data_IF_171235575452
#
_entry.id   IF_171235575452
#
_cell.length_a   1.000
_cell.length_b   1.000
_cell.length_c   1.000
_cell.angle_alpha   90.00
_cell.angle_beta   90.00
_cell.angle_gamma   90.00
#
_symmetry.space_group_name_H-M   'P 1'
#
loop_
_entity.id
_entity.type
_entity.pdbx_description
1 polymer ?
#
# COMPACT_ATOMS: atom_id res chain seq x y z
N UNK A 1 9.82 15.52 -25.10
CA UNK A 1 8.55 15.70 -25.22
C UNK A 1 8.01 14.07 -25.23
N UNK A 2 6.88 14.01 -24.37
CA UNK A 2 6.40 12.50 -23.81
C UNK A 2 6.27 12.11 -25.63
N UNK A 3 5.82 10.45 -25.71
CA UNK A 3 5.76 10.55 -26.85
C UNK A 3 4.18 10.19 -26.99
N UNK A 4 3.59 10.02 -28.17
CA UNK A 4 1.82 9.93 -28.24
C UNK A 4 1.06 8.52 -27.57
N UNK A 5 1.85 7.42 -27.28
CA UNK A 5 1.70 6.21 -27.15
C UNK A 5 1.36 6.63 -25.09
N UNK A 6 2.82 7.68 -24.43
CA UNK A 6 2.59 7.87 -22.99
C UNK A 6 1.40 8.95 -22.88
N UNK A 7 1.07 9.53 -23.75
CA UNK A 7 0.17 10.68 -23.47
C UNK A 7 -1.18 9.96 -23.86
N UNK A 8 -1.54 8.66 -24.57
CA UNK A 8 -2.53 7.97 -24.47
C UNK A 8 -2.81 7.19 -23.15
N UNK A 9 -1.37 6.67 -22.64
CA UNK A 9 -1.81 5.51 -21.25
C UNK A 9 -1.94 7.30 -20.31
N UNK A 10 -1.55 8.09 -20.22
CA UNK A 10 -1.65 9.15 -19.44
C UNK A 10 -3.48 9.50 -19.43
N UNK A 11 -3.88 9.52 -20.61
CA UNK A 11 -5.50 10.22 -20.74
C UNK A 11 -6.02 9.14 -20.06
N UNK A 12 -5.91 7.57 -20.85
CA UNK A 12 -6.56 6.31 -20.21
C UNK A 12 -6.90 6.56 -18.28
N UNK A 13 -5.10 6.66 -18.06
CA UNK A 13 -5.15 6.93 -16.59
C UNK A 13 -6.05 7.76 -15.58
N UNK A 14 -6.12 9.40 -16.68
CA UNK A 14 -6.90 9.94 -15.67
C UNK A 14 -8.51 9.93 -15.85
N UNK A 15 -8.91 8.97 -16.85
CA UNK A 15 -10.05 8.62 -17.18
C UNK A 15 -10.37 7.60 -15.80
N UNK A 16 -9.64 6.76 -15.98
CA UNK A 16 -10.21 5.59 -14.49
C UNK A 16 -9.97 6.29 -13.63
N UNK A 17 -9.07 7.09 -12.75
CA UNK A 17 -8.97 7.76 -11.74
C UNK A 17 -10.22 8.64 -11.76
N UNK A 18 -10.59 9.31 -13.01
CA UNK A 18 -12.13 10.02 -12.64
C UNK A 18 -13.38 9.45 -12.15
N UNK A 19 -13.39 8.18 -13.14
CA UNK A 19 -14.27 7.06 -12.65
C UNK A 19 -14.02 6.60 -11.52
N UNK A 20 -12.84 6.21 -10.82
CA UNK A 20 -12.96 5.30 -9.17
C UNK A 20 -13.35 6.85 -8.43
N UNK A 21 -12.67 7.96 -8.80
CA UNK A 21 -13.38 9.45 -8.25
C UNK A 21 -14.76 9.70 -8.20
N UNK A 22 -15.79 9.44 -9.00
CA UNK A 22 -17.09 9.56 -9.58
C UNK A 22 -17.30 7.99 -9.07
N UNK A 23 -17.17 6.51 -8.93
CA UNK A 23 -18.03 5.83 -8.17
C UNK A 23 -17.58 6.06 -6.54
N UNK A 24 -16.13 6.37 -5.92
CA UNK A 24 -16.11 7.20 -4.58
C UNK A 24 -17.10 7.85 -4.19
N UNK A 25 -17.60 9.19 -4.91
CA UNK A 25 -18.45 10.03 -4.93
C UNK A 25 -20.07 9.39 -4.91
N UNK A 26 -20.43 8.52 -5.33
CA UNK A 26 -21.69 8.16 -5.57
C UNK A 26 -22.02 7.12 -4.43
N UNK A 27 -21.14 6.40 -4.09
CA UNK A 27 -21.16 5.47 -3.01
C UNK A 27 -20.43 5.80 -1.79
N UNK A 28 -20.70 7.64 -1.78
CA UNK A 28 -20.04 8.32 -0.33
C UNK A 28 -20.85 8.09 0.51
N UNK A 29 -20.88 6.94 1.22
CA UNK A 29 -21.92 7.10 2.72
C UNK A 29 -21.04 8.21 3.54
N UNK A 30 -22.32 8.96 3.73
CA UNK A 30 -21.76 9.85 4.99
C UNK A 30 -20.32 9.70 6.09
N UNK A 31 -19.24 10.21 6.14
CA UNK A 31 -18.05 10.34 6.35
C UNK A 31 -18.20 10.26 7.90
N UNK A 32 -18.76 9.19 8.60
CA UNK A 32 -18.93 9.44 9.73
C UNK A 32 -17.69 8.69 10.32
N UNK A 33 -16.95 10.24 10.78
CA UNK A 33 -15.48 10.28 11.85
C UNK A 33 -15.71 9.44 12.89
N UNK A 34 -15.47 8.59 12.82
CA UNK A 34 -15.42 7.56 14.22
C UNK A 34 -13.78 7.52 13.91
N UNK A 35 -13.03 8.11 14.78
CA UNK A 35 -11.75 8.07 15.04
C UNK A 35 -10.47 7.04 14.72
N UNK A 36 -10.64 5.69 14.14
CA UNK A 36 -10.09 4.46 14.42
C UNK A 36 -10.18 3.56 13.16
N UNK A 37 -10.68 3.90 12.10
CA UNK A 37 -10.37 3.14 11.05
C UNK A 37 -10.51 4.08 9.87
N UNK A 38 -9.50 4.47 9.27
CA UNK A 38 -9.25 5.27 7.90
C UNK A 38 -9.87 3.87 6.83
N UNK A 39 -10.65 3.62 6.67
CA UNK A 39 -11.44 2.91 5.64
C UNK A 39 -10.51 3.25 4.34
N UNK A 40 -9.74 1.97 3.62
CA UNK A 40 -9.15 2.19 2.19
C UNK A 40 -10.80 2.83 1.46
N UNK A 41 -10.25 3.93 0.92
CA UNK A 41 -11.38 4.53 -0.23
C UNK A 41 -12.62 3.49 -0.99
N UNK A 42 -11.71 2.71 -0.96
CA UNK A 42 -13.06 1.59 -2.11
C UNK A 42 -13.38 0.79 -1.42
N UNK A 43 -13.81 0.99 0.16
CA UNK A 43 -15.00 0.43 1.24
C UNK A 43 -16.08 0.48 0.47
N UNK A 44 -17.03 -0.70 0.34
CA UNK A 44 -18.34 -0.77 -0.18
C UNK A 44 -18.60 -1.04 -1.91
N UNK A 45 -17.58 -0.78 -2.81
CA UNK A 45 -17.58 -0.94 -3.87
C UNK A 45 -17.83 -2.93 -3.79
N UNK A 46 -18.57 -3.25 -4.95
CA UNK A 46 -18.74 -4.45 -5.27
C UNK A 46 -17.61 -4.54 -5.79
N UNK A 47 -16.35 -5.61 -5.57
CA UNK A 47 -15.02 -5.55 -5.97
C UNK A 47 -15.31 -6.36 -7.70
N UNK A 48 -16.26 -6.06 -7.95
CA UNK A 48 -16.16 -6.57 -9.99
C UNK A 48 -15.85 -5.30 -10.67
N UNK A 49 -14.61 -5.08 -10.19
CA UNK A 49 -13.33 -3.73 -11.15
C UNK A 49 -13.18 -4.84 -12.14
N UNK A 50 -13.05 -4.10 -13.16
CA UNK A 50 -12.64 -4.80 -14.66
C UNK A 50 -11.67 -4.69 -14.70
N UNK A 51 -10.46 -5.41 -15.90
CA UNK A 51 -8.69 -6.06 -15.85
C UNK A 51 -7.97 -4.50 -15.70
N UNK A 52 -8.63 -3.62 -16.66
CA UNK A 52 -7.87 -2.29 -16.80
C UNK A 52 -8.06 -1.44 -15.18
N UNK A 53 -8.88 -1.47 -14.95
CA UNK A 53 -8.81 -0.73 -13.34
C UNK A 53 -8.24 -1.33 -12.46
N UNK A 54 -8.21 -2.98 -12.75
CA UNK A 54 -7.31 -3.52 -11.63
C UNK A 54 -5.86 -3.03 -11.98
N UNK A 55 -5.56 -3.08 -12.71
CA UNK A 55 -3.86 -2.94 -13.78
C UNK A 55 -3.98 -1.12 -13.12
N UNK A 56 -4.59 -0.40 -13.28
CA UNK A 56 -4.75 1.56 -12.45
C UNK A 56 -4.42 1.38 -11.28
N UNK A 57 -5.36 0.24 -10.27
CA UNK A 57 -5.18 0.74 -8.97
C UNK A 57 -3.76 0.01 -8.55
N UNK A 58 -3.24 -1.96 -9.11
CA UNK A 58 -2.13 -2.11 -8.78
C UNK A 58 -1.38 -0.99 -9.13
N UNK A 59 -0.98 -0.08 -10.65
CA UNK A 59 -0.05 0.67 -10.22
C UNK A 59 0.25 2.05 -9.39
N UNK A 60 -0.94 2.65 -9.07
CA UNK A 60 -1.24 3.24 -7.98
C UNK A 60 -1.01 3.14 -6.44
N UNK A 61 -1.21 2.15 -6.28
CA UNK A 61 -0.85 1.69 -4.91
C UNK A 61 0.87 1.39 -4.94
N UNK A 62 1.62 0.55 -5.86
CA UNK A 62 2.92 0.17 -5.81
C UNK A 62 3.58 1.81 -5.95
N UNK A 63 3.07 2.92 -6.98
CA UNK A 63 4.04 3.96 -6.47
C UNK A 63 3.47 4.65 -5.48
N UNK A 64 2.84 4.98 -4.89
CA UNK A 64 2.33 5.66 -3.54
C UNK A 64 3.02 4.62 -2.53
N UNK A 65 3.15 3.53 -2.74
CA UNK A 65 4.33 2.47 -1.66
C UNK A 65 6.09 3.11 -1.80
N UNK A 66 6.28 3.56 -3.11
CA UNK A 66 7.68 3.99 -3.27
C UNK A 66 7.89 5.46 -2.84
N UNK A 67 6.46 6.11 -3.44
CA UNK A 67 6.75 7.34 -3.00
C UNK A 67 6.72 7.88 -1.47
N UNK A 68 6.33 7.37 -0.37
CA UNK A 68 6.06 7.46 1.15
C UNK A 68 7.30 6.45 1.08
N UNK A 69 8.16 5.61 0.82
CA UNK A 69 9.23 5.04 1.23
C UNK A 69 10.37 6.24 0.96
N UNK A 70 10.31 6.75 -0.24
CA UNK A 70 11.67 7.98 -0.44
C UNK A 70 11.32 8.89 0.63
N UNK A 71 9.82 9.50 1.17
CA UNK A 71 10.23 10.30 2.48
C UNK A 71 10.88 10.09 3.46
N UNK A 72 11.52 9.15 3.73
CA UNK A 72 11.64 7.99 5.24
C UNK A 72 12.71 8.68 5.27
N UNK A 73 14.23 8.59 4.56
CA UNK A 73 15.16 9.52 4.41
C UNK A 73 14.94 10.79 5.25
N UNK A 74 14.66 11.64 4.72
CA UNK A 74 14.37 13.00 4.70
C UNK A 74 13.48 13.27 6.11
N UNK A 75 12.68 12.08 7.13
CA UNK A 75 12.00 12.44 8.11
C UNK A 75 13.31 11.93 9.30
N UNK A 76 13.89 11.06 8.95
CA UNK A 76 15.09 10.39 9.44
C UNK A 76 16.05 11.52 9.77
N UNK A 77 16.53 12.09 8.72
CA UNK A 77 17.73 13.44 9.15
C UNK A 77 17.52 14.62 9.62
N UNK A 78 15.56 14.18 9.79
CA UNK A 78 15.18 15.63 10.45
C UNK A 78 15.01 15.46 12.01
N UNK A 79 15.02 14.06 12.23
CA UNK A 79 14.82 13.47 14.13
C UNK A 79 13.37 13.46 14.22
N UNK A 80 12.34 13.10 12.89
CA UNK A 80 11.22 13.06 12.56
C UNK A 80 11.39 11.77 12.95
N UNK A 81 11.30 10.82 13.72
CA UNK A 81 11.50 9.39 14.04
C UNK A 81 10.01 9.20 13.97
N UNK A 82 9.07 9.47 15.10
CA UNK A 82 7.71 9.21 14.91
C UNK A 82 7.11 8.75 13.27
N UNK A 83 7.02 10.15 12.81
CA UNK A 83 6.75 10.58 11.39
C UNK A 83 7.28 9.35 10.56
N UNK A 84 8.66 9.10 10.44
CA UNK A 84 9.47 7.82 10.00
C UNK A 84 9.11 6.22 9.99
N UNK A 85 8.27 6.26 11.14
CA UNK A 85 7.59 5.15 12.09
C UNK A 85 6.13 4.36 10.78
N UNK A 86 5.91 6.13 11.18
CA UNK A 86 4.02 6.02 10.71
C UNK A 86 4.51 5.87 9.02
N UNK A 87 5.58 6.59 7.91
CA UNK A 87 5.20 6.42 6.84
C UNK A 87 6.35 5.06 6.30
N UNK A 88 6.92 4.47 7.08
CA UNK A 88 7.46 2.85 6.97
C UNK A 88 6.11 2.10 7.36
N UNK A 89 5.76 1.97 7.92
CA UNK A 89 4.33 1.25 8.22
C UNK A 89 3.63 1.66 6.83
N UNK A 90 3.19 2.63 6.50
CA UNK A 90 2.37 2.79 5.34
C UNK A 90 2.96 2.97 3.82
N UNK A 91 4.36 2.71 3.74
CA UNK A 91 5.04 2.14 2.69
C UNK A 91 4.65 0.27 2.00
N UNK A 92 4.95 -0.17 3.10
CA UNK A 92 4.52 -1.52 3.35
C UNK A 92 3.07 -2.21 2.99
N UNK A 93 2.35 -1.41 3.70
CA UNK A 93 0.71 -0.95 3.67
C UNK A 93 0.46 -0.94 2.27
N UNK A 94 0.89 0.04 1.73
CA UNK A 94 0.36 0.29 0.03
C UNK A 94 1.06 -0.84 -0.82
N UNK A 95 2.23 -1.42 -0.43
CA UNK A 95 3.06 -2.45 -1.44
C UNK A 95 1.83 -3.61 -1.29
N UNK A 96 1.38 -3.83 0.11
CA UNK A 96 0.94 -5.14 -0.24
C UNK A 96 -0.86 -4.91 -0.81
N UNK A 97 -1.43 -3.80 -0.28
CA UNK A 97 -2.70 -3.44 -0.90
C UNK A 97 -2.57 -4.05 -2.62
N UNK A 98 -1.47 -3.22 -3.22
CA UNK A 98 -0.92 -3.49 -4.98
C UNK A 98 -0.75 -5.01 -4.85
N UNK A 99 -0.19 -5.86 -3.90
CA UNK A 99 -0.46 -6.96 -4.07
C UNK A 99 -1.41 -8.27 -4.03
N UNK A 100 -2.34 -7.62 -2.82
CA UNK A 100 -3.80 -8.04 -3.20
C UNK A 100 -4.71 -7.84 -3.91
N UNK A 101 -4.67 -6.46 -4.60
CA UNK A 101 -5.70 -6.47 -5.71
C UNK A 101 -5.45 -7.15 -7.03
N UNK A 102 -3.80 -7.44 -7.05
CA UNK A 102 -3.71 -8.21 -8.20
C UNK A 102 -4.07 -9.35 -8.13
N UNK A 103 -4.15 -10.23 -7.01
CA UNK A 103 -5.48 -11.48 -7.51
C UNK A 103 -6.29 -11.06 -6.95
N UNK A 104 -7.14 -10.49 -7.39
CA UNK A 104 -8.57 -9.73 -7.20
C UNK A 104 -8.79 -10.12 -5.13
N UNK A 105 -7.93 -9.50 -4.48
CA UNK A 105 -8.49 -9.88 -3.01
C UNK A 105 -8.53 -8.84 -2.60
N UNK A 106 -9.98 -8.03 -1.73
CA UNK A 106 -10.13 -7.06 -0.91
C UNK A 106 -9.74 -7.02 0.44
N UNK A 107 -8.68 -5.68 0.20
CA UNK A 107 -8.20 -5.42 1.51
C UNK A 107 -8.61 -3.87 1.94
N UNK A 108 -9.74 -3.73 2.36
CA UNK A 108 -10.42 -2.50 2.66
C UNK A 108 -10.22 -2.05 4.00
N UNK A 109 -9.57 -2.88 5.39
CA UNK A 109 -8.87 -2.58 6.61
C UNK A 109 -7.92 -3.05 7.26
N UNK A 110 -6.66 -2.11 7.60
CA UNK A 110 -5.39 -2.82 8.06
C UNK A 110 -5.44 -4.07 8.46
N UNK A 111 -6.25 -4.91 9.10
CA UNK A 111 -6.06 -5.98 10.00
C UNK A 111 -6.88 -6.96 8.77
N UNK A 112 -7.81 -6.10 7.94
CA UNK A 112 -8.20 -7.27 6.28
C UNK A 112 -6.42 -7.40 5.55
N UNK A 113 -5.88 -6.27 5.47
CA UNK A 113 -4.54 -6.65 4.76
C UNK A 113 -3.78 -7.06 5.50
N UNK A 114 -3.58 -7.23 6.93
CA UNK A 114 -2.65 -8.53 7.47
C UNK A 114 -2.82 -9.59 7.35
N UNK A 115 -4.09 -9.88 7.93
CA UNK A 115 -4.61 -11.11 7.58
C UNK A 115 -4.62 -11.78 5.75
N UNK A 116 -4.90 -10.97 5.08
CA UNK A 116 -4.47 -11.25 3.52
C UNK A 116 -3.08 -11.54 2.90
N UNK A 117 -3.08 -10.92 3.47
CA UNK A 117 -0.86 -11.25 3.06
C UNK A 117 -0.49 -12.33 3.68
N UNK A 118 -1.16 -12.30 5.40
CA UNK A 118 -0.73 -14.23 5.66
C UNK A 118 -1.43 -14.70 5.50
N UNK A 119 -2.68 -14.83 4.95
CA UNK A 119 -3.06 -15.98 4.54
C UNK A 119 -2.70 -16.76 2.61
N UNK A 120 -2.49 -15.44 2.26
CA UNK A 120 -2.93 -15.67 0.61
C UNK A 120 -0.51 -15.97 0.33
N UNK A 121 0.12 -15.07 1.08
CA UNK A 121 1.33 -14.69 0.42
C UNK A 121 2.70 -15.43 1.69
N UNK A 122 1.91 -16.06 2.94
CA UNK A 122 3.05 -16.10 3.69
C UNK A 122 2.40 -17.88 4.00
N UNK A 123 1.16 -18.62 4.44
CA UNK A 123 1.03 -19.03 4.66
C UNK A 123 1.27 -20.12 2.97
N UNK A 124 0.91 -19.94 2.03
CA UNK A 124 0.99 -20.56 0.49
C UNK A 124 3.14 -20.59 0.52
N UNK A 125 4.13 -19.87 1.19
CA UNK A 125 5.12 -19.78 0.86
C UNK A 125 5.91 -19.45 -0.16
N UNK A 126 4.75 -17.63 -0.86
CA UNK A 126 5.56 -17.00 -1.67
C UNK A 126 6.61 -16.06 -0.94
N UNK A 127 6.02 -15.77 0.36
CA UNK A 127 6.82 -15.06 1.15
C UNK A 127 7.11 -15.89 2.16
N UNK A 128 8.20 -16.13 3.16
CA UNK A 128 8.64 -16.35 4.25
C UNK A 128 7.93 -15.93 5.65
N UNK A 129 7.58 -16.25 6.59
CA UNK A 129 6.65 -16.19 7.68
C UNK A 129 7.42 -14.87 8.58
N UNK A 130 8.74 -14.72 8.39
CA UNK A 130 9.50 -13.52 9.08
C UNK A 130 8.78 -12.39 8.23
N UNK A 131 8.23 -12.32 7.32
CA UNK A 131 8.25 -10.73 6.72
C UNK A 131 6.39 -10.64 7.36
N UNK A 132 5.43 -12.01 7.50
CA UNK A 132 4.47 -12.02 7.96
C UNK A 132 4.50 -11.11 9.68
N UNK A 133 5.85 -11.85 10.22
CA UNK A 133 5.83 -11.12 11.33
C UNK A 133 6.20 -9.58 11.64
N UNK A 134 7.22 -9.79 10.54
CA UNK A 134 7.76 -8.02 10.52
C UNK A 134 7.05 -6.92 9.97
N UNK A 135 6.05 -7.44 9.30
CA UNK A 135 4.84 -6.08 8.95
C UNK A 135 3.61 -5.79 10.17
N UNK A 136 3.52 -7.11 10.91
CA UNK A 136 2.76 -7.22 12.26
C UNK A 136 3.83 -6.25 13.17
N UNK A 137 5.20 -6.19 13.02
CA UNK A 137 6.05 -5.34 14.18
C UNK A 137 5.85 -3.85 14.01
N UNK A 138 5.60 -3.85 12.26
CA UNK A 138 5.57 -2.26 11.76
C UNK A 138 4.26 -1.76 11.87
N UNK A 139 3.25 -2.21 12.26
CA UNK A 139 1.87 -1.74 12.73
C UNK A 139 1.96 -1.17 13.93
N UNK A 140 2.12 -2.33 14.70
CA UNK A 140 2.69 -2.20 16.31
C UNK A 140 3.64 -0.79 16.67
N UNK A 141 4.22 -0.36 15.75
CA UNK A 141 5.86 0.56 15.66
C UNK A 141 4.94 1.56 15.46
N UNK A 142 3.44 1.65 14.90
CA UNK A 142 2.97 2.84 14.00
C UNK A 142 2.24 3.43 15.22
N UNK A 143 1.41 2.19 15.84
CA UNK A 143 0.04 2.25 17.12
C UNK A 143 0.73 3.12 17.90
N UNK A 144 1.36 2.39 18.23
CA UNK A 144 2.40 3.07 19.36
C UNK A 144 2.87 4.53 19.16
N UNK A 145 3.87 4.63 18.07
CA UNK A 145 4.01 6.08 17.83
C UNK A 145 2.78 7.09 17.61
N UNK A 146 1.84 6.86 16.93
CA UNK A 146 0.79 7.15 16.48
C UNK A 146 -0.38 7.75 18.26
N UNK A 147 -0.33 6.48 19.03
CA UNK A 147 -1.22 6.94 20.32
C UNK A 147 -0.97 6.80 21.63
N UNK A 148 0.52 6.25 21.73
CA UNK A 148 1.09 6.08 23.03
C UNK A 148 1.43 7.16 23.31
N UNK A 149 1.26 8.11 24.29
CA UNK A 149 1.79 9.78 24.50
C UNK A 149 3.06 9.53 25.68
N UNK A 150 3.35 7.81 25.74
CA UNK A 150 4.37 7.89 26.73
C UNK A 150 5.50 7.03 25.87
N UNK A 151 5.73 6.95 24.69
CA UNK A 151 6.16 6.04 23.62
C UNK A 151 7.41 6.76 22.62
N UNK A 152 8.15 7.18 22.68
CA UNK A 152 9.06 7.91 21.89
C UNK A 152 10.08 6.90 21.09
N UNK A 153 9.62 6.93 19.50
CA UNK A 153 10.17 5.92 18.96
C UNK A 153 12.13 6.96 18.40
N UNK A 154 12.64 5.94 18.86
CA UNK A 154 13.80 5.84 18.45
C UNK A 154 14.64 5.52 17.36
N UNK A 155 15.99 6.28 16.90
CA UNK A 155 16.74 6.11 15.59
C UNK A 155 16.60 4.27 15.47
N UNK A 156 16.66 3.73 16.75
CA UNK A 156 17.51 2.10 16.88
C UNK A 156 15.95 1.45 16.19
N UNK A 157 14.90 1.81 16.86
CA UNK A 157 13.19 1.25 16.03
C UNK A 157 13.40 1.25 14.89
N UNK A 158 14.15 1.56 14.39
CA UNK A 158 13.97 2.35 12.27
C UNK A 158 15.30 1.66 11.68
N UNK A 159 16.10 1.32 12.25
CA UNK A 159 17.51 1.06 11.56
C UNK A 159 17.76 -0.60 10.99
N UNK A 160 17.00 -1.25 11.92
CA UNK A 160 16.53 -3.01 11.01
C UNK A 160 15.36 -2.78 10.39
N UNK A 161 14.84 -1.73 10.92
CA UNK A 161 13.61 -1.70 10.05
C UNK A 161 13.25 -1.47 8.60
N UNK A 162 14.24 -0.08 8.69
CA UNK A 162 14.17 0.25 7.06
C UNK A 162 14.79 -0.66 6.00
N UNK A 163 15.62 -0.99 6.20
CA UNK A 163 16.20 -1.83 4.98
C UNK A 163 15.37 -3.62 5.02
N UNK A 164 14.87 -3.90 6.05
CA UNK A 164 13.64 -5.15 6.01
C UNK A 164 12.45 -4.27 4.96
N UNK A 165 11.95 -3.32 5.11
CA UNK A 165 11.05 -2.83 4.53
C UNK A 165 11.67 -2.57 3.29
N UNK A 166 12.34 -2.03 2.65
CA UNK A 166 12.59 -2.12 1.43
C UNK A 166 12.94 -3.30 0.58
N UNK A 167 13.43 -4.42 1.28
CA UNK A 167 13.93 -5.60 0.42
C UNK A 167 12.20 -6.08 0.30
N UNK A 168 11.29 -5.96 1.40
CA UNK A 168 9.78 -6.33 1.49
C UNK A 168 8.90 -5.79 -0.01
N UNK A 169 9.03 -4.51 -0.25
CA UNK A 169 8.62 -3.63 -0.94
C UNK A 169 8.96 -3.99 -2.47
N UNK A 170 10.61 -4.22 -2.68
CA UNK A 170 11.19 -4.65 -3.66
C UNK A 170 10.82 -6.20 -4.11
N UNK A 171 10.68 -6.92 -3.22
CA UNK A 171 10.17 -8.41 -3.63
C UNK A 171 8.79 -8.26 -4.30
N UNK A 172 8.05 -7.38 -3.49
CA UNK A 172 6.30 -7.26 -3.99
C UNK A 172 6.48 -6.53 -5.48
N UNK A 173 7.19 -5.66 -5.78
CA UNK A 173 7.47 -4.76 -7.17
C UNK A 173 8.13 -5.40 -8.07
N UNK A 174 8.91 -6.84 -7.35
CA UNK A 174 9.50 -7.41 -9.05
C UNK A 174 7.79 -8.39 -8.86
N UNK A 175 6.97 -9.31 -8.32
CA UNK A 175 6.00 -9.20 -8.56
C UNK A 175 4.81 -8.97 -9.19
N UNK A 176 4.66 -7.65 -8.62
CA UNK A 176 3.40 -6.59 -9.48
C UNK A 176 4.54 -6.60 -10.96
N UNK A 177 5.28 -6.22 -11.21
CA UNK A 177 5.96 -5.77 -12.51
C UNK A 177 5.71 -6.63 -13.55
N UNK A 178 6.05 -8.33 -12.96
CA UNK A 178 6.07 -9.15 -13.70
C UNK A 178 4.56 -9.69 -14.09
N UNK A 179 3.56 -9.45 -13.27
CA UNK A 179 2.26 -9.78 -13.68
C UNK A 179 1.87 -8.75 -14.74
N UNK A 180 2.70 -7.35 -14.39
CA UNK A 180 1.92 -6.30 -15.08
C UNK A 180 2.46 -6.53 -16.61
N UNK A 181 3.28 -7.18 -16.68
CA UNK A 181 3.98 -7.49 -18.69
C UNK A 181 2.98 -8.66 -19.04
N UNK A 182 2.63 -9.38 -18.03
CA UNK A 182 1.78 -10.41 -18.52
C UNK A 182 0.38 -9.64 -19.12
N UNK A 183 0.32 -8.90 -18.44
CA UNK A 183 -1.02 -7.99 -18.96
C UNK A 183 -1.39 -7.50 -20.14
N UNK A 184 0.17 -6.71 -20.59
CA UNK A 184 0.05 -6.07 -21.84
C UNK A 184 0.23 -6.94 -23.06
N UNK A 185 0.82 -8.57 -22.77
CA UNK A 185 0.75 -9.12 -24.05
C UNK A 185 -0.48 -10.07 -24.15
N UNK A 186 -1.55 -9.78 -23.65
CA UNK A 186 -2.60 -10.16 -23.83
C UNK A 186 -3.72 -9.59 -24.39
#
# INVERSE_FOLDING_TARGET
MPNLAQNIKMMKHQDVIQNLQSLGEKFALPYIMHERHVSHPYVGLDWEIGDEERITLVELEMEKAKRIFAEIDVLVNAGLWSNAASRLYYSVYHAVCALLIKDGHKATTHQGNHIGFGAYYVKTGIFPPEYGRFYNRLQTLREQSDYNCIYDVTPEDLNEKIPLAKELIQKIDGIVNDWMQQQQKN
#
